data_IF_050321163236
#
_entry.id   IF_050321163236
#
_cell.length_a   1.000
_cell.length_b   1.000
_cell.length_c   1.000
_cell.angle_alpha   90.00
_cell.angle_beta   90.00
_cell.angle_gamma   90.00
#
_symmetry.space_group_name_H-M   'P 1'
#
loop_
_entity.id
_entity.type
_entity.pdbx_description
1 polymer ?
#
# COMPACT_ATOMS: atom_id res chain seq x y z
N UNK A 1 8.88 -19.28 -6.30
CA UNK A 1 9.09 -18.05 -7.04
C UNK A 1 10.44 -17.70 -6.05
N UNK A 2 11.24 -17.57 -6.94
CA UNK A 2 12.65 -16.91 -6.33
C UNK A 2 12.65 -15.60 -5.66
N UNK A 3 13.08 -15.34 -4.22
CA UNK A 3 12.61 -14.17 -3.17
C UNK A 3 12.65 -12.72 -3.99
N UNK A 4 14.21 -13.15 -4.82
CA UNK A 4 14.34 -12.02 -5.44
C UNK A 4 13.92 -11.47 -6.55
N UNK A 5 12.57 -12.12 -7.56
CA UNK A 5 11.86 -12.16 -8.66
C UNK A 5 10.60 -11.71 -7.52
N UNK A 6 10.30 -12.19 -6.29
CA UNK A 6 9.06 -11.89 -6.03
C UNK A 6 8.83 -10.23 -5.23
N UNK A 7 10.28 -9.69 -5.20
CA UNK A 7 10.40 -8.40 -4.70
C UNK A 7 10.62 -7.83 -6.04
N UNK A 8 10.79 -7.88 -6.97
CA UNK A 8 10.90 -7.24 -7.93
C UNK A 8 8.93 -7.02 -8.59
N UNK A 9 8.69 -8.04 -8.88
CA UNK A 9 7.18 -8.28 -8.78
C UNK A 9 6.11 -6.84 -7.81
N UNK A 10 6.81 -7.38 -6.74
CA UNK A 10 6.13 -6.50 -5.97
C UNK A 10 6.18 -5.13 -5.86
N UNK A 11 7.86 -4.62 -6.42
CA UNK A 11 8.12 -3.25 -6.73
C UNK A 11 6.72 -2.28 -8.02
N UNK A 12 6.89 -3.65 -8.83
CA UNK A 12 6.10 -3.36 -9.87
C UNK A 12 4.71 -3.11 -9.76
N UNK A 13 4.17 -4.35 -8.73
CA UNK A 13 2.48 -3.71 -8.22
C UNK A 13 2.70 -2.64 -7.51
N UNK A 14 3.35 -2.16 -6.63
CA UNK A 14 3.57 -0.45 -6.15
C UNK A 14 3.40 0.40 -6.63
N UNK A 15 3.94 -0.04 -7.76
CA UNK A 15 4.35 1.28 -8.95
C UNK A 15 2.74 1.28 -9.91
N UNK A 16 2.37 -0.08 -9.76
CA UNK A 16 0.78 -0.02 -10.54
C UNK A 16 -0.50 0.47 -9.75
N UNK A 17 -0.28 0.39 -8.85
CA UNK A 17 -1.31 0.62 -7.39
C UNK A 17 -1.14 2.14 -7.71
N UNK A 18 0.12 2.71 -7.46
CA UNK A 18 0.22 4.48 -7.53
C UNK A 18 -0.59 4.81 -8.95
N UNK A 19 -0.30 4.23 -10.77
CA UNK A 19 -1.28 4.27 -11.66
C UNK A 19 -2.38 4.30 -11.81
N UNK A 20 -2.94 3.09 -11.10
CA UNK A 20 -4.30 2.52 -10.99
C UNK A 20 -5.33 4.02 -10.24
N UNK A 21 -4.45 4.59 -9.15
CA UNK A 21 -4.96 5.69 -8.05
C UNK A 21 -4.87 6.97 -8.90
N UNK A 22 -4.64 7.14 -9.94
CA UNK A 22 -4.69 7.94 -10.83
C UNK A 22 -5.60 8.27 -11.62
N UNK A 23 -6.15 7.04 -11.88
CA UNK A 23 -7.69 6.45 -13.04
C UNK A 23 -8.70 7.22 -11.89
N UNK A 24 -8.93 7.22 -10.44
CA UNK A 24 -9.67 7.54 -9.87
C UNK A 24 -10.64 8.50 -10.62
N UNK A 25 -11.98 9.08 -9.80
CA UNK A 25 -12.70 9.90 -10.16
C UNK A 25 -11.79 11.72 -10.10
N UNK A 26 -11.06 11.93 -9.00
CA UNK A 26 -10.17 12.80 -8.03
C UNK A 26 -8.67 12.19 -8.21
N UNK A 27 -7.92 12.43 -9.26
CA UNK A 27 -6.50 11.66 -9.01
C UNK A 27 -5.89 12.27 -8.22
N UNK A 28 -5.17 11.94 -7.23
CA UNK A 28 -4.37 12.31 -6.34
C UNK A 28 -3.05 11.69 -6.51
N UNK A 29 -1.93 12.74 -6.50
CA UNK A 29 -0.37 12.31 -7.23
C UNK A 29 0.17 12.26 -5.36
N UNK A 30 0.35 10.96 -5.41
CA UNK A 30 1.24 10.17 -4.19
C UNK A 30 2.33 10.48 -4.35
N UNK A 31 2.98 11.77 -4.48
CA UNK A 31 4.41 12.11 -5.40
C UNK A 31 5.58 11.56 -4.27
N UNK A 32 5.39 11.61 -2.92
CA UNK A 32 6.51 10.90 -1.89
C UNK A 32 6.10 9.56 -1.67
N UNK A 33 4.80 8.90 -1.51
CA UNK A 33 5.08 7.12 -2.30
C UNK A 33 5.77 6.82 -3.25
N UNK A 34 5.59 7.60 -4.78
CA UNK A 34 6.28 7.26 -5.61
C UNK A 34 7.43 7.11 -5.52
N UNK A 35 8.38 8.43 -4.99
CA UNK A 35 9.66 9.05 -4.86
C UNK A 35 10.29 7.65 -3.62
N UNK A 36 9.96 7.33 -2.45
CA UNK A 36 10.35 6.51 -1.90
C UNK A 36 10.12 5.05 -2.42
N UNK A 37 9.29 4.80 -3.68
CA UNK A 37 9.51 3.19 -4.35
C UNK A 37 10.21 3.35 -4.86
N UNK A 38 10.62 4.21 -5.91
CA UNK A 38 11.51 4.71 -6.99
C UNK A 38 12.73 4.44 -6.47
N UNK A 39 12.97 4.84 -5.20
CA UNK A 39 14.37 4.87 -4.28
C UNK A 39 14.93 4.08 -3.74
N UNK A 40 14.43 3.43 -3.44
CA UNK A 40 14.44 1.94 -2.81
C UNK A 40 13.91 0.92 -2.81
N UNK A 41 12.56 0.76 -4.18
CA UNK A 41 12.30 -0.73 -4.51
C UNK A 41 11.09 -0.99 -3.19
N UNK A 42 10.07 -1.74 -3.92
CA UNK A 42 8.62 -1.83 -3.49
C UNK A 42 8.80 -2.53 -2.03
N UNK A 43 9.92 -3.31 -1.85
CA UNK A 43 10.15 -4.07 -0.85
C UNK A 43 10.63 -3.17 0.72
N UNK A 44 11.96 -3.00 0.30
CA UNK A 44 12.32 -1.40 1.63
C UNK A 44 11.33 -0.76 1.36
N UNK A 45 11.00 0.14 0.92
CA UNK A 45 9.48 1.21 0.86
C UNK A 45 8.73 1.06 1.99
N UNK A 46 7.96 -0.62 1.50
CA UNK A 46 6.97 -1.12 2.31
C UNK A 46 7.56 -1.12 3.85
N UNK A 47 8.67 -2.00 4.19
CA UNK A 47 9.10 -1.63 5.49
C UNK A 47 9.88 -0.23 6.22
N UNK A 48 10.24 0.36 5.48
CA UNK A 48 9.77 1.79 5.85
C UNK A 48 8.85 2.53 6.24
N UNK A 49 7.77 2.22 5.05
CA UNK A 49 6.85 2.93 5.49
C UNK A 49 5.42 1.78 7.05
N UNK A 50 5.66 0.83 6.77
CA UNK A 50 5.74 -0.10 7.89
C UNK A 50 6.00 0.05 9.17
N UNK A 51 7.44 0.24 9.75
CA UNK A 51 8.03 0.52 10.86
C UNK A 51 7.66 1.77 11.95
N UNK A 52 6.68 2.82 10.72
CA UNK A 52 6.15 3.62 11.38
C UNK A 52 5.35 3.13 12.55
N UNK A 53 4.66 2.27 12.38
CA UNK A 53 3.49 2.02 13.15
C UNK A 53 2.39 2.17 12.80
N UNK A 54 1.75 1.57 13.78
CA UNK A 54 -0.61 1.86 13.42
C UNK A 54 -0.53 3.14 13.79
N UNK A 55 -0.05 3.78 14.42
CA UNK A 55 -0.57 5.14 14.72
C UNK A 55 -0.20 7.04 13.70
N UNK A 56 0.81 6.39 13.00
CA UNK A 56 0.76 7.42 12.14
C UNK A 56 -0.13 7.66 10.89
N UNK A 57 -1.09 8.27 10.65
CA UNK A 57 -1.90 7.85 9.67
C UNK A 57 -1.14 8.92 8.60
N UNK A 58 -1.14 8.15 7.58
CA UNK A 58 -0.62 8.51 6.39
C UNK A 58 -1.76 9.52 5.83
N UNK A 59 -1.10 10.57 5.93
CA UNK A 59 -2.05 11.73 4.73
C UNK A 59 -2.47 11.08 3.69
N UNK A 60 -1.97 10.16 2.80
CA UNK A 60 -2.29 9.29 1.73
C UNK A 60 -3.21 8.29 1.61
N UNK A 61 -3.78 8.10 3.17
CA UNK A 61 -4.97 7.15 3.57
C UNK A 61 -5.97 8.27 3.04
N UNK A 62 -6.07 9.20 3.83
CA UNK A 62 -7.19 10.61 3.95
C UNK A 62 -7.61 10.78 2.19
N UNK A 63 -6.27 11.05 1.40
CA UNK A 63 -6.66 11.78 0.61
C UNK A 63 -7.22 10.18 -1.20
N UNK A 64 -6.02 9.37 -0.64
CA UNK A 64 -6.78 8.19 -1.41
C UNK A 64 -8.15 7.56 -1.35
N UNK A 65 -9.08 7.93 -0.23
CA UNK A 65 -10.57 7.93 0.07
C UNK A 65 -11.23 8.92 -0.62
N UNK A 66 -10.69 10.00 -0.32
CA UNK A 66 -11.30 11.73 -1.06
C UNK A 66 -11.53 11.15 -2.51
N UNK A 67 -9.97 11.18 -2.88
CA UNK A 67 -9.97 10.80 -4.40
C UNK A 67 -10.99 9.34 -4.98
N UNK A 68 -10.99 8.67 -4.35
CA UNK A 68 -11.87 7.22 -5.20
C UNK A 68 -13.08 7.76 -4.59
N UNK A 69 -13.54 8.06 -3.58
CA UNK A 69 -15.38 8.68 -3.48
C UNK A 69 -15.50 7.59 -1.88
N UNK A 70 -14.32 7.14 -1.46
CA UNK A 70 -14.94 6.04 -0.37
C UNK A 70 -13.54 5.21 -0.26
N UNK A 71 -13.53 4.40 1.27
CA UNK A 71 -12.99 4.05 1.53
C UNK A 71 -12.35 2.52 0.89
N UNK A 72 -13.35 1.91 0.21
CA UNK A 72 -12.69 0.91 -1.30
C UNK A 72 -12.15 1.38 -1.82
N UNK A 73 -11.29 2.61 -2.28
CA UNK A 73 -10.08 3.51 -2.95
C UNK A 73 -8.83 2.59 -2.38
N UNK A 74 -9.46 2.22 -0.86
CA UNK A 74 -7.82 1.89 -0.20
C UNK A 74 -7.17 0.43 -0.40
N UNK A 75 -7.98 -0.20 -1.24
CA UNK A 75 -7.57 -1.16 -2.21
C UNK A 75 -6.31 -0.86 -3.65
N UNK A 76 -6.17 0.33 -3.60
CA UNK A 76 -4.90 0.49 -4.48
C UNK A 76 -3.49 1.34 -3.17
N UNK A 77 -3.81 0.90 -2.18
CA UNK A 77 -2.71 1.31 -1.28
C UNK A 77 -1.51 0.05 -0.73
N UNK A 78 -0.40 0.72 -0.48
CA UNK A 78 0.33 -0.65 -0.37
C UNK A 78 0.03 -1.38 0.71
N UNK A 79 -0.83 -0.80 2.15
CA UNK A 79 -1.39 -1.86 2.99
C UNK A 79 -2.18 -2.77 3.12
N UNK A 80 -3.20 -2.50 1.83
CA UNK A 80 -4.49 -3.48 1.39
C UNK A 80 -3.37 -4.62 0.27
N UNK A 81 -2.27 -4.46 -0.45
CA UNK A 81 -1.36 -4.53 -1.01
C UNK A 81 -0.58 -6.06 -0.37
N UNK A 82 -0.09 -5.73 0.57
CA UNK A 82 1.09 -6.66 1.18
C UNK A 82 0.10 -7.58 1.81
N UNK A 83 -1.17 -7.42 2.22
CA UNK A 83 -2.18 -8.54 2.62
C UNK A 83 -2.52 -9.96 1.84
N UNK A 84 -2.29 -9.40 0.34
CA UNK A 84 -2.48 -10.19 -0.60
C UNK A 84 -1.61 -11.43 -1.20
N UNK A 85 -1.88 -12.43 -1.91
CA UNK A 85 -0.48 -13.17 -2.14
C UNK A 85 -0.41 -13.15 -3.31
N UNK A 86 0.57 -13.06 -4.01
CA UNK A 86 1.99 -13.74 -3.12
C UNK A 86 2.88 -12.95 -2.07
N UNK A 87 1.86 -11.47 -2.42
CA UNK A 87 2.94 -10.57 -1.57
C UNK A 87 3.11 -10.61 0.04
N UNK A 88 1.93 -11.04 0.62
CA UNK A 88 2.44 -11.19 1.86
C UNK A 88 3.59 -12.20 2.56
N UNK A 89 4.16 -13.24 1.63
CA UNK A 89 5.03 -13.61 2.22
C UNK A 89 6.31 -13.11 2.30
N UNK A 90 6.04 -11.88 1.30
CA UNK A 90 7.74 -10.92 1.98
C UNK A 90 7.70 -10.05 3.32
N UNK A 91 6.43 -10.98 3.69
CA UNK A 91 6.16 -9.81 5.16
C UNK A 91 6.39 -10.22 6.06
N UNK A 92 6.98 -9.89 7.45
CA UNK A 92 6.52 -10.28 8.82
C UNK A 92 4.86 -10.53 9.17
N UNK A 93 4.47 -10.98 10.00
CA UNK A 93 3.30 -11.40 10.60
C UNK A 93 2.88 -9.47 11.38
N UNK A 94 4.16 -8.74 12.23
CA UNK A 94 3.87 -7.85 12.54
C UNK A 94 3.96 -6.67 11.69
N UNK A 95 4.47 -6.55 10.62
CA UNK A 95 3.86 -5.84 9.51
C UNK A 95 2.76 -5.76 8.95
N UNK A 96 1.93 -6.98 8.43
CA UNK A 96 1.03 -7.37 8.16
C UNK A 96 0.13 -7.02 9.05
N UNK A 97 0.25 -7.35 10.21
CA UNK A 97 -0.38 -6.35 11.43
C UNK A 97 -0.74 -5.22 11.76
N UNK A 98 0.35 -4.48 11.43
CA UNK A 98 0.20 -2.75 10.87
C UNK A 98 -0.41 -2.70 9.86
N UNK A 99 -0.64 -3.13 9.01
CA UNK A 99 -1.22 -2.83 7.81
C UNK A 99 -2.42 -3.53 7.68
N UNK A 100 -3.11 -4.25 8.63
CA UNK A 100 -4.61 -4.75 8.44
C UNK A 100 -5.23 -4.01 9.54
N UNK A 101 -4.46 -3.27 11.06
CA UNK A 101 -4.84 -2.47 11.36
C UNK A 101 -5.53 -1.13 11.36
N UNK A 102 -4.45 -0.42 10.24
CA UNK A 102 -4.22 0.73 9.55
C UNK A 102 -5.76 0.93 8.82
N UNK A 103 -6.25 -0.42 7.87
CA UNK A 103 -6.84 -0.65 7.07
C UNK A 103 -8.37 -0.60 8.27
N UNK A 104 -8.37 -1.22 8.84
CA UNK A 104 -9.27 -1.39 9.65
C UNK A 104 -10.07 -0.15 10.81
N UNK A 105 -8.40 0.55 11.29
CA UNK A 105 -8.29 2.19 11.52
C UNK A 105 -9.94 2.94 11.13
N UNK A 106 -9.65 2.70 9.70
CA UNK A 106 -10.26 3.75 8.66
C UNK A 106 -11.82 3.19 8.40
N UNK A 107 -12.24 1.92 8.92
CA UNK A 107 -13.48 1.69 8.44
C UNK A 107 -13.58 0.55 7.09
N UNK A 108 -12.52 0.25 6.65
CA UNK A 108 -12.18 -0.77 5.41
C UNK A 108 -12.51 -2.24 5.55
N UNK A 109 -13.49 -2.30 5.09
CA UNK A 109 -14.16 -4.21 5.26
C UNK A 109 -13.37 -5.24 3.77
N UNK A 110 -12.52 -5.59 4.16
CA UNK A 110 -12.23 -6.19 3.32
C UNK A 110 -13.14 -7.29 2.10
N UNK A 111 -12.74 -7.36 1.22
CA UNK A 111 -14.23 -7.50 0.12
C UNK A 111 -14.02 -9.60 0.60
N UNK A 112 -15.17 -10.28 0.12
CA UNK A 112 -14.97 -11.54 0.22
C UNK A 112 -14.72 -12.38 -0.94
#
# INVERSE_FOLDING_TARGET
>A
MDKNQLEQEFHKAMLNIYQEALNLPQPYKATRFLQIVNEFGGKEAADKLLSTGEKKTQTGFTELILSGGGVHALKYSMEYLVLQKPWCDLFTEEQLAVARKRLERVGFVFPK
#
